data_IF_169619852100
#
_entry.id   IF_169619852100
#
_cell.length_a   1.000
_cell.length_b   1.000
_cell.length_c   1.000
_cell.angle_alpha   90.00
_cell.angle_beta   90.00
_cell.angle_gamma   90.00
#
_symmetry.space_group_name_H-M   'P 1'
#
loop_
_entity.id
_entity.type
_entity.pdbx_description
1 polymer ?
#
# COMPACT_ATOMS: atom_id res chain seq x y z
N UNK A 1 4.78 -10.79 5.11
CA UNK A 1 3.90 -10.23 5.45
C UNK A 1 2.63 -11.60 6.27
N UNK A 2 2.33 -11.23 7.36
CA UNK A 2 1.33 -11.78 7.82
C UNK A 2 0.25 -11.10 8.30
N UNK A 3 -1.16 -11.58 7.71
CA UNK A 3 -2.35 -11.36 8.23
C UNK A 3 -2.52 -10.90 9.96
N UNK A 4 -3.30 -9.50 9.91
CA UNK A 4 -2.66 -9.21 11.21
C UNK A 4 -4.56 -9.19 11.30
N UNK A 5 -5.42 -8.53 10.53
CA UNK A 5 -7.04 -8.66 10.73
C UNK A 5 -7.44 -8.77 9.72
N UNK A 6 -8.67 -9.52 9.70
CA UNK A 6 -9.05 -9.56 8.84
C UNK A 6 -10.97 -8.80 8.79
N UNK A 7 -11.72 -7.81 8.33
CA UNK A 7 -12.69 -7.52 8.25
C UNK A 7 -13.85 -7.24 7.46
N UNK A 8 -14.86 -8.17 6.59
CA UNK A 8 -15.45 -8.02 5.58
C UNK A 8 -14.44 -7.84 4.38
N UNK A 9 -14.68 -7.14 3.00
CA UNK A 9 -13.75 -7.04 2.11
C UNK A 9 -12.46 -6.25 2.49
N UNK A 10 -12.23 -6.21 3.48
CA UNK A 10 -10.44 -5.53 4.16
C UNK A 10 -9.60 -6.57 4.86
N UNK A 11 -8.66 -6.62 4.46
CA UNK A 11 -7.73 -7.46 5.27
C UNK A 11 -6.21 -6.41 6.07
N UNK A 12 -5.59 -6.58 6.66
CA UNK A 12 -4.47 -5.94 7.01
C UNK A 12 -3.61 -6.86 7.42
N UNK A 13 -2.31 -6.18 7.13
CA UNK A 13 -1.33 -6.91 6.91
C UNK A 13 0.14 -6.25 7.79
N UNK A 14 1.12 -7.31 7.96
CA UNK A 14 2.02 -6.83 8.75
C UNK A 14 3.69 -7.46 8.72
N UNK A 15 4.29 -6.29 8.62
CA UNK A 15 5.88 -7.04 8.75
C UNK A 15 7.10 -6.03 9.30
N UNK A 16 7.26 -6.59 11.15
CA UNK A 16 8.17 -5.63 11.37
C UNK A 16 7.26 -4.64 11.62
N UNK A 17 7.81 -3.16 11.11
CA UNK A 17 6.89 -2.02 11.52
C UNK A 17 6.45 -1.61 9.92
N UNK A 18 6.08 -2.23 9.11
CA UNK A 18 5.65 -2.29 7.89
C UNK A 18 3.84 -2.68 7.42
N UNK A 19 2.96 -2.08 7.49
CA UNK A 19 1.74 -2.29 7.31
C UNK A 19 1.11 -1.98 5.96
N UNK A 20 0.13 -2.85 6.17
CA UNK A 20 -0.72 -2.94 4.39
C UNK A 20 -2.11 -2.69 4.81
N UNK A 21 -2.82 -2.01 4.43
CA UNK A 21 -4.26 -2.59 4.31
C UNK A 21 -4.58 -2.95 2.85
N UNK A 22 -5.01 -4.00 2.38
CA UNK A 22 -5.64 -4.42 1.45
C UNK A 22 -7.30 -4.41 1.37
N UNK A 23 -7.69 -3.54 0.73
CA UNK A 23 -9.64 -3.60 0.42
C UNK A 23 -9.91 -4.24 -0.95
N UNK A 24 -11.02 -5.09 -1.43
CA UNK A 24 -11.64 -5.27 -2.35
C UNK A 24 -12.88 -4.19 -2.80
N UNK A 25 -12.59 -3.75 -3.92
CA UNK A 25 -13.46 -2.30 -4.35
C UNK A 25 -14.17 -2.99 -4.96
N UNK A 26 -14.60 -4.54 -5.88
CA UNK A 26 -15.46 -5.14 -6.30
C UNK A 26 -14.68 -4.43 -7.89
N UNK A 27 -14.85 -5.37 -8.75
CA UNK A 27 -14.77 -5.63 -10.80
C UNK A 27 -13.24 -5.53 -10.65
N UNK A 28 -12.74 -6.80 -9.88
CA UNK A 28 -11.19 -6.91 -10.01
C UNK A 28 -10.26 -6.35 -9.42
N UNK A 29 -10.91 -5.16 -8.49
CA UNK A 29 -9.96 -4.14 -8.41
C UNK A 29 -9.61 -4.37 -6.80
N UNK A 30 -8.54 -4.05 -6.40
CA UNK A 30 -7.76 -4.24 -5.11
C UNK A 30 -7.22 -2.95 -4.72
N UNK A 31 -7.99 -2.52 -3.63
CA UNK A 31 -7.08 -0.96 -2.94
C UNK A 31 -5.87 -0.99 -1.95
N UNK A 32 -5.03 -0.75 -2.20
CA UNK A 32 -4.27 -0.97 -1.43
C UNK A 32 -3.30 -0.04 -0.39
N UNK A 33 -3.31 0.38 0.66
CA UNK A 33 -2.32 1.43 1.48
C UNK A 33 -1.43 0.62 2.44
N UNK A 34 -0.42 1.60 2.48
CA UNK A 34 0.96 1.05 2.82
C UNK A 34 1.49 2.65 4.00
N UNK A 35 1.96 1.55 4.85
CA UNK A 35 2.38 2.33 6.26
C UNK A 35 3.62 1.78 6.89
N UNK A 36 4.71 2.65 7.44
CA UNK A 36 5.98 2.32 8.04
C UNK A 36 5.25 3.17 9.48
N UNK A 37 5.69 2.56 10.87
CA UNK A 37 5.31 3.02 11.65
C UNK A 37 4.05 4.27 11.91
N UNK A 38 2.89 3.74 11.25
CA UNK A 38 1.75 4.46 11.05
C UNK A 38 1.87 5.36 9.95
N UNK A 39 3.20 5.97 9.38
CA UNK A 39 3.30 7.41 8.12
C UNK A 39 2.72 6.38 6.79
N UNK A 40 1.63 7.24 6.30
CA UNK A 40 1.68 6.76 4.63
C UNK A 40 2.97 6.82 4.04
N UNK A 41 3.38 5.88 3.30
CA UNK A 41 4.75 6.00 2.05
C UNK A 41 4.12 5.73 1.02
N UNK A 42 3.12 5.67 0.33
CA UNK A 42 2.42 5.69 -0.97
C UNK A 42 2.90 6.89 -2.13
N UNK A 43 3.49 8.09 -1.08
CA UNK A 43 3.92 9.38 -1.70
C UNK A 43 5.17 8.94 -1.89
N UNK A 44 6.43 8.66 -0.96
CA UNK A 44 7.65 8.55 -0.85
C UNK A 44 7.85 7.60 -1.94
N UNK A 45 6.92 6.52 -1.92
CA UNK A 45 7.30 5.48 -2.90
C UNK A 45 7.20 5.79 -4.82
N UNK A 46 6.04 6.53 -4.67
CA UNK A 46 5.83 7.45 -6.14
C UNK A 46 6.88 8.31 -6.52
N UNK A 47 7.26 9.04 -5.75
CA UNK A 47 8.74 9.83 -5.54
C UNK A 47 9.87 9.05 -6.09
N UNK A 48 9.78 8.03 -5.16
CA UNK A 48 11.35 7.09 -5.90
C UNK A 48 10.94 5.94 -7.28
N UNK A 49 9.74 6.18 -8.33
CA UNK A 49 9.54 5.87 -9.14
C UNK A 49 9.04 4.48 -9.22
N UNK A 50 7.96 4.14 -7.66
CA UNK A 50 7.65 2.66 -7.81
C UNK A 50 6.61 2.66 -8.95
N UNK A 51 5.33 3.53 -9.18
CA UNK A 51 4.80 3.48 -10.94
C UNK A 51 5.61 2.42 -11.68
N UNK A 52 6.79 3.34 -12.25
CA UNK A 52 7.63 2.97 -13.15
C UNK A 52 8.32 1.19 -12.85
N UNK A 53 8.78 1.30 -11.67
CA UNK A 53 8.92 -0.35 -11.01
C UNK A 53 7.47 -0.85 -11.57
N UNK A 54 6.66 -0.81 -10.96
CA UNK A 54 5.51 -1.87 -11.36
C UNK A 54 4.88 -1.85 -12.86
N UNK A 55 5.11 -0.66 -13.73
CA UNK A 55 5.21 -1.24 -15.08
C UNK A 55 5.99 -1.65 -15.83
N UNK A 56 6.95 -1.53 -15.26
CA UNK A 56 8.18 -2.75 -15.51
C UNK A 56 7.62 -3.89 -15.73
N UNK A 57 7.21 -4.50 -14.44
CA UNK A 57 6.16 -5.45 -14.37
C UNK A 57 5.19 -5.77 -14.74
N UNK A 58 4.59 -5.67 -15.64
CA UNK A 58 3.63 -5.55 -16.24
C UNK A 58 2.40 -5.26 -15.19
N UNK A 59 2.35 -4.41 -14.14
CA UNK A 59 1.47 -4.17 -12.97
C UNK A 59 0.88 -3.32 -13.42
N UNK A 60 -0.22 -2.53 -13.73
CA UNK A 60 -1.16 -1.05 -13.76
C UNK A 60 -1.64 -0.78 -12.67
N UNK A 61 -0.89 0.33 -12.10
CA UNK A 61 -1.20 0.62 -10.79
C UNK A 61 -2.06 2.17 -10.88
N UNK A 62 -3.40 2.97 -10.83
CA UNK A 62 -3.98 4.16 -10.98
C UNK A 62 -2.92 4.28 -8.65
N UNK A 63 -3.04 5.70 -8.58
CA UNK A 63 -2.98 6.74 -7.43
C UNK A 63 -4.68 6.66 -6.95
N UNK A 64 -5.06 6.20 -5.20
CA UNK A 64 -6.47 6.25 -5.41
C UNK A 64 -6.17 7.03 -4.03
N UNK A 65 -7.41 7.95 -3.35
CA UNK A 65 -7.20 9.01 -1.91
C UNK A 65 -9.21 8.32 -1.51
N UNK A 66 -9.60 6.89 -1.51
CA UNK A 66 -10.68 6.76 -1.30
C UNK A 66 -10.96 6.79 0.18
N UNK A 67 -9.61 6.79 1.36
CA UNK A 67 -9.74 6.10 2.34
C UNK A 67 -9.22 7.82 2.71
N UNK A 68 -10.34 8.37 3.32
CA UNK A 68 -9.74 9.93 3.88
C UNK A 68 -8.96 10.99 3.00
N UNK A 69 -8.98 10.42 1.90
CA UNK A 69 -7.57 11.11 1.12
C UNK A 69 -6.15 10.96 1.56
N UNK A 70 -6.00 9.72 1.89
CA UNK A 70 -4.78 9.17 2.11
C UNK A 70 -4.61 8.37 1.30
N UNK A 71 -3.11 9.19 0.47
CA UNK A 71 -3.12 7.82 -0.64
C UNK A 71 -2.45 6.78 -1.24
N UNK A 72 -2.85 6.07 -1.62
CA UNK A 72 -2.96 4.37 -1.91
C UNK A 72 -3.19 4.19 -3.02
N UNK A 73 -3.11 2.75 -3.60
CA UNK A 73 -3.10 2.42 -5.11
C UNK A 73 -3.94 1.01 -5.33
N UNK A 74 -4.69 1.70 -6.87
CA UNK A 74 -5.10 0.67 -7.11
C UNK A 74 -4.70 -0.32 -8.28
N UNK A 75 -5.29 -1.67 -8.17
CA UNK A 75 -4.65 -2.54 -9.07
C UNK A 75 -5.75 -3.72 -9.34
N UNK A 76 -5.41 -4.59 -10.14
CA UNK A 76 -6.15 -5.60 -10.39
C UNK A 76 -5.73 -7.05 -9.91
N UNK A 77 -6.50 -7.37 -9.41
CA UNK A 77 -6.50 -8.77 -8.39
C UNK A 77 -5.71 -9.47 -8.58
N UNK A 78 -5.50 -10.16 -10.04
CA UNK A 78 -4.31 -10.76 -10.26
C UNK A 78 -2.82 -10.60 -10.26
N UNK A 79 -2.73 -9.51 -9.36
CA UNK A 79 -1.13 -8.67 -9.33
C UNK A 79 -0.97 -8.51 -8.51
N UNK A 80 -2.24 -9.37 -7.15
CA UNK A 80 -1.93 -8.96 -5.78
C UNK A 80 -0.87 -9.58 -5.15
N UNK A 81 -0.39 -10.49 -5.61
CA UNK A 81 0.09 -11.81 -4.92
C UNK A 81 1.81 -10.37 -5.67
N UNK A 82 2.19 -10.07 -6.60
CA UNK A 82 3.32 -10.15 -7.15
C UNK A 82 3.42 -8.53 -6.16
N UNK A 83 2.32 -7.36 -6.47
CA UNK A 83 2.59 -6.51 -6.08
C UNK A 83 3.06 -6.35 -4.44
N UNK A 84 2.71 -7.05 -3.76
CA UNK A 84 2.70 -7.06 -2.09
C UNK A 84 4.77 -7.81 -1.75
N UNK A 85 5.21 -8.59 -2.50
CA UNK A 85 6.52 -8.68 -3.05
C UNK A 85 7.64 -7.50 -3.14
N UNK A 86 6.51 -6.80 -4.21
CA UNK A 86 7.89 -5.76 -4.99
C UNK A 86 7.19 -4.65 -3.93
N UNK A 87 6.40 -4.12 -3.38
CA UNK A 87 6.19 -3.21 -2.48
C UNK A 87 7.40 -3.20 -1.08
N UNK A 88 7.57 -4.69 -0.48
CA UNK A 88 8.33 -5.06 0.31
C UNK A 88 10.12 -4.67 -0.51
N UNK A 89 9.96 -5.58 -1.46
CA UNK A 89 11.26 -5.39 -2.29
C UNK A 89 11.77 -3.61 -2.52
N UNK A 90 10.82 -3.24 -3.01
CA UNK A 90 10.95 -1.88 -3.71
C UNK A 90 11.65 -0.97 -1.96
N UNK A 91 10.90 -1.11 -1.16
CA UNK A 91 11.27 -0.08 -0.17
C UNK A 91 12.53 -0.75 0.57
N UNK A 92 13.20 -1.87 0.40
CA UNK A 92 14.12 -1.99 0.97
C UNK A 92 15.17 -1.95 -0.17
N UNK A 93 15.05 -1.70 -1.42
CA UNK A 93 16.13 -1.68 -2.34
C UNK A 93 16.03 -0.36 -1.72
N UNK A 94 15.78 0.87 -2.23
CA UNK A 94 15.55 1.87 -1.99
C UNK A 94 15.50 2.63 -0.74
N UNK A 95 15.87 2.30 0.52
CA UNK A 95 15.55 2.32 2.02
C UNK A 95 14.46 3.20 2.16
N UNK A 96 13.32 2.93 1.80
CA UNK A 96 12.04 4.17 1.77
C UNK A 96 11.70 4.25 3.47
N UNK A 97 11.55 5.31 3.48
CA UNK A 97 11.37 6.28 5.04
C UNK A 97 10.38 7.03 5.16
N UNK A 98 9.43 7.05 5.55
CA UNK A 98 8.56 7.91 5.94
C UNK A 98 9.09 9.55 5.81
N UNK A 99 8.47 10.10 4.96
CA UNK A 99 8.69 11.55 5.30
C UNK A 99 8.69 12.10 6.60
N UNK A 100 9.54 13.53 6.41
CA UNK A 100 9.19 13.65 8.24
C UNK A 100 7.89 14.96 7.64
N UNK A 101 7.24 14.81 8.75
CA UNK A 101 5.66 15.35 8.38
C UNK A 101 5.16 14.67 7.35
N UNK A 102 5.34 13.82 7.35
CA UNK A 102 4.65 12.73 6.36
C UNK A 102 2.88 12.49 6.73
N UNK A 103 1.77 12.68 5.93
CA UNK A 103 0.90 11.95 6.13
C UNK A 103 0.54 10.77 7.09
N UNK A 104 -0.36 10.75 8.06
CA UNK A 104 -0.04 9.68 9.37
C UNK A 104 -1.29 8.90 9.32
N UNK A 105 -1.38 7.96 9.14
CA UNK A 105 -2.70 7.35 9.47
C UNK A 105 -3.40 7.38 10.91
N UNK A 106 -4.30 7.72 11.55
CA UNK A 106 -5.10 7.27 12.63
C UNK A 106 -5.71 5.84 12.51
N UNK A 107 -5.29 5.38 13.91
CA UNK A 107 -6.15 3.88 14.25
C UNK A 107 -7.61 4.17 13.23
N UNK A 108 -8.64 4.93 13.81
CA UNK A 108 -9.74 4.83 13.15
C UNK A 108 -9.62 5.09 11.64
N UNK A 109 -8.95 5.62 11.02
CA UNK A 109 -9.20 5.53 9.39
C UNK A 109 -8.08 4.60 9.10
N UNK A 110 -6.85 3.87 9.66
CA UNK A 110 -6.79 2.51 9.53
C UNK A 110 -7.79 1.52 9.22
N UNK A 111 -7.95 1.21 10.49
CA UNK A 111 -9.33 0.31 10.85
C UNK A 111 -10.79 0.59 10.46
N UNK A 112 -11.26 1.59 9.73
CA UNK A 112 -12.14 1.61 8.69
C UNK A 112 -12.41 0.61 8.55
#
# INVERSE_FOLDING_TARGET
MFEEKQQQHTKWFLDGDLKLRQQDLGDERIGIWVSVHKFNICFTMIMYDFIDWCRELDINLEVDFSLNNHRGFVIESKDLVLLKSEIKIFINTNNIKPSEGGEKFSDDVWYS
#
